data_IF_816760823146
#
_entry.id   IF_816760823146
#
_cell.length_a   1.000
_cell.length_b   1.000
_cell.length_c   1.000
_cell.angle_alpha   90.00
_cell.angle_beta   90.00
_cell.angle_gamma   90.00
#
_symmetry.space_group_name_H-M   'P 1'
#
loop_
_entity.id
_entity.type
_entity.pdbx_description
1 polymer ?
#
# COMPACT_ATOMS: atom_id res chain seq x y z
N UNK A 1 -21.25 -5.31 47.54
CA UNK A 1 -20.07 -3.93 47.16
C UNK A 1 -19.77 -4.10 46.06
N UNK A 2 -20.04 -3.26 45.64
CA UNK A 2 -20.45 -2.25 43.91
C UNK A 2 -20.70 -3.17 42.72
N UNK A 3 -21.93 -3.62 42.22
CA UNK A 3 -22.14 -3.95 40.86
C UNK A 3 -22.50 -2.40 40.67
N UNK A 4 -21.13 -1.10 40.56
CA UNK A 4 -21.71 0.36 39.74
C UNK A 4 -22.00 -0.10 38.41
N UNK A 5 -23.12 0.22 37.72
CA UNK A 5 -22.84 0.94 36.25
C UNK A 5 -22.01 1.97 35.93
N UNK A 6 -21.67 1.02 35.00
CA UNK A 6 -21.14 2.86 33.88
C UNK A 6 -21.63 2.08 32.61
N UNK A 7 -22.80 2.59 32.06
CA UNK A 7 -23.21 2.76 30.94
C UNK A 7 -22.31 2.85 29.70
N UNK A 8 -21.90 1.53 28.93
CA UNK A 8 -21.66 1.17 27.78
C UNK A 8 -22.67 2.11 26.60
N UNK A 9 -22.58 3.06 26.46
CA UNK A 9 -23.08 4.09 25.17
C UNK A 9 -22.07 3.61 23.90
N UNK A 10 -21.69 2.75 23.92
CA UNK A 10 -21.30 1.26 22.65
C UNK A 10 -20.60 0.16 22.73
N UNK A 11 -22.40 -0.37 21.59
CA UNK A 11 -21.80 -1.54 21.96
C UNK A 11 -21.36 -3.14 21.58
N UNK A 12 -20.10 -2.42 22.48
CA UNK A 12 -18.56 -2.88 21.83
C UNK A 12 -18.29 -4.25 23.64
N UNK A 13 -18.99 -5.54 23.55
CA UNK A 13 -18.70 -6.20 24.91
C UNK A 13 -17.08 -6.31 25.13
N UNK A 14 -16.61 -6.15 26.25
CA UNK A 14 -15.16 -5.89 26.51
C UNK A 14 -14.81 -7.88 27.15
N UNK A 15 -13.65 -8.35 25.85
CA UNK A 15 -13.19 -9.31 26.39
C UNK A 15 -12.45 -9.33 27.11
N UNK A 16 -12.36 -10.50 27.76
CA UNK A 16 -11.02 -10.29 28.91
C UNK A 16 -10.00 -11.06 28.54
N UNK A 17 -9.09 -11.42 28.96
CA UNK A 17 -7.63 -12.06 28.67
C UNK A 17 -8.15 -13.63 29.20
N UNK A 18 -9.04 -14.35 29.69
CA UNK A 18 -9.05 -15.39 30.27
C UNK A 18 -10.07 -15.71 28.66
N UNK A 19 -10.95 -15.19 28.30
CA UNK A 19 -12.15 -15.63 27.34
C UNK A 19 -10.94 -15.67 25.84
N UNK A 20 -9.80 -14.48 25.53
CA UNK A 20 -8.80 -14.34 24.38
C UNK A 20 -8.32 -15.78 24.54
N UNK A 21 -7.38 -16.50 25.91
CA UNK A 21 -6.94 -17.65 25.86
C UNK A 21 -8.01 -18.61 25.53
N UNK A 22 -9.32 -19.18 26.62
CA UNK A 22 -9.72 -19.61 26.03
C UNK A 22 -10.03 -19.86 24.39
N UNK A 23 -10.34 -19.32 24.10
CA UNK A 23 -10.37 -19.09 22.09
C UNK A 23 -9.25 -19.34 21.85
N UNK A 24 -8.30 -19.02 22.29
CA UNK A 24 -6.67 -19.49 21.22
C UNK A 24 -6.70 -21.07 21.99
N UNK A 25 -7.23 -21.36 22.75
CA UNK A 25 -7.44 -23.45 23.35
C UNK A 25 -7.95 -23.76 22.35
N UNK A 26 -8.95 -22.95 21.81
CA UNK A 26 -9.64 -23.79 20.53
C UNK A 26 -9.08 -24.36 19.33
N UNK A 27 -7.73 -23.92 19.13
CA UNK A 27 -6.80 -24.42 18.25
C UNK A 27 -5.75 -25.23 18.53
N UNK A 28 -5.81 -25.49 19.74
CA UNK A 28 -5.34 -27.14 19.81
C UNK A 28 -6.57 -28.27 19.90
N UNK A 29 -7.31 -27.89 19.59
CA UNK A 29 -7.79 -28.85 18.99
C UNK A 29 -7.89 -29.22 17.44
N UNK A 30 -7.39 -28.06 16.82
CA UNK A 30 -7.07 -28.43 15.32
C UNK A 30 -6.15 -28.79 15.07
N UNK A 31 -5.14 -28.70 16.17
CA UNK A 31 -3.71 -29.36 16.44
C UNK A 31 -3.98 -30.65 17.14
N UNK A 32 -4.68 -31.15 17.58
CA UNK A 32 -5.15 -32.82 17.78
C UNK A 32 -5.58 -33.24 16.57
N UNK A 33 -6.61 -32.84 16.17
CA UNK A 33 -6.90 -33.22 14.93
C UNK A 33 -5.95 -33.38 13.68
N UNK A 34 -4.80 -32.54 13.40
CA UNK A 34 -3.99 -32.13 13.22
C UNK A 34 -2.76 -33.67 13.07
N UNK A 35 -2.46 -34.27 14.51
CA UNK A 35 -1.96 -35.07 15.03
C UNK A 35 -2.36 -36.35 14.31
N UNK A 36 -3.88 -36.62 15.19
CA UNK A 36 -4.87 -37.94 14.76
C UNK A 36 -4.42 -38.27 12.88
N UNK A 37 -4.64 -37.08 12.08
CA UNK A 37 -4.54 -37.47 10.77
C UNK A 37 -3.02 -37.35 10.01
N UNK A 38 -1.87 -37.21 11.02
CA UNK A 38 -0.44 -37.01 10.60
C UNK A 38 -0.06 -36.15 9.53
N UNK A 39 -0.84 -35.05 9.40
CA UNK A 39 -0.49 -33.66 9.11
C UNK A 39 1.16 -33.25 9.20
N UNK A 40 1.28 -33.28 9.57
CA UNK A 40 2.50 -32.57 10.20
C UNK A 40 2.56 -31.45 10.46
N UNK A 41 1.36 -30.61 10.95
CA UNK A 41 0.60 -29.01 10.28
C UNK A 41 0.98 -28.60 11.95
N UNK A 42 0.93 -29.63 13.17
CA UNK A 42 0.86 -29.28 14.73
C UNK A 42 1.75 -27.99 15.29
N UNK A 43 2.67 -28.14 14.29
CA UNK A 43 4.16 -26.95 14.98
C UNK A 43 3.79 -25.67 14.09
N UNK A 44 3.17 -26.08 12.78
CA UNK A 44 3.01 -24.77 11.81
C UNK A 44 1.96 -24.01 12.46
N UNK A 45 0.94 -24.67 12.92
CA UNK A 45 -0.33 -23.95 13.34
C UNK A 45 -0.29 -23.18 14.91
N UNK A 46 0.59 -23.41 15.98
CA UNK A 46 1.64 -23.66 17.08
C UNK A 46 1.96 -22.28 16.63
N UNK A 47 2.85 -22.21 15.52
CA UNK A 47 3.84 -20.66 15.32
C UNK A 47 3.14 -20.13 14.59
N UNK A 48 2.14 -19.99 14.09
CA UNK A 48 0.87 -19.06 13.36
C UNK A 48 0.32 -18.83 14.48
N UNK A 49 -0.20 -19.38 15.38
CA UNK A 49 -1.10 -18.72 16.16
C UNK A 49 -0.28 -17.92 17.23
N UNK A 50 0.64 -18.16 17.67
CA UNK A 50 2.12 -17.44 18.28
C UNK A 50 2.08 -16.18 17.81
N UNK A 51 2.35 -16.32 16.22
CA UNK A 51 2.79 -15.00 15.59
C UNK A 51 1.30 -13.86 15.77
N UNK A 52 0.31 -14.96 15.74
CA UNK A 52 -1.01 -13.60 15.17
C UNK A 52 -1.02 -13.16 16.56
N UNK A 53 -1.07 -13.74 18.00
CA UNK A 53 -1.10 -13.07 19.12
C UNK A 53 -0.26 -12.15 19.24
N UNK A 54 1.25 -12.50 18.82
CA UNK A 54 2.03 -11.24 19.20
C UNK A 54 2.09 -9.53 17.99
N UNK A 55 1.69 -10.39 17.04
CA UNK A 55 1.31 -9.17 15.75
C UNK A 55 0.35 -8.63 16.19
N UNK A 56 -0.93 -9.40 16.22
CA UNK A 56 -1.91 -8.23 16.75
C UNK A 56 -2.12 -7.59 17.97
N UNK A 57 -1.33 -8.11 19.10
CA UNK A 57 -0.69 -6.79 20.58
C UNK A 57 -0.15 -6.02 19.57
N UNK A 58 1.09 -6.39 19.08
CA UNK A 58 1.95 -5.03 18.76
C UNK A 58 1.70 -4.05 17.83
N UNK A 59 0.48 -4.82 16.91
CA UNK A 59 -0.49 -3.28 16.40
C UNK A 59 -1.17 -2.57 17.20
N UNK A 60 -1.98 -3.56 17.99
CA UNK A 60 -2.92 -2.82 18.71
C UNK A 60 -2.02 -1.29 19.60
N UNK A 61 -0.80 -2.00 20.14
CA UNK A 61 0.12 -1.07 20.83
C UNK A 61 0.89 0.37 20.10
N UNK A 62 1.08 -0.40 18.55
CA UNK A 62 1.70 0.46 17.92
C UNK A 62 0.85 1.69 16.71
N UNK A 63 -0.47 1.22 16.67
CA UNK A 63 -1.46 2.50 16.64
C UNK A 63 -1.98 3.13 16.89
N UNK A 64 -1.93 3.27 18.37
CA UNK A 64 -2.39 3.92 19.69
C UNK A 64 -1.41 5.71 19.50
N UNK A 65 0.27 5.34 18.90
CA UNK A 65 0.06 6.98 18.99
C UNK A 65 -0.17 7.54 17.50
N UNK A 66 0.03 6.31 16.54
CA UNK A 66 -0.24 7.14 15.39
C UNK A 66 -1.81 7.25 15.15
N UNK A 67 -2.68 7.04 16.23
CA UNK A 67 -4.13 7.73 15.56
C UNK A 67 -3.81 8.47 16.90
N UNK A 68 -3.34 9.20 17.81
CA UNK A 68 -3.44 10.28 18.86
C UNK A 68 -2.19 11.32 18.11
N UNK A 69 -1.14 11.10 17.08
CA UNK A 69 -0.58 12.48 16.82
C UNK A 69 -1.51 12.50 15.34
N UNK A 70 -1.91 12.05 14.51
CA UNK A 70 -2.81 11.88 13.62
C UNK A 70 -1.82 12.79 12.30
N UNK A 71 -0.05 12.23 12.48
CA UNK A 71 1.17 13.16 11.54
C UNK A 71 1.14 12.55 10.65
N UNK A 72 1.41 13.39 9.22
CA UNK A 72 1.03 12.95 8.17
C UNK A 72 2.27 11.75 7.50
N UNK A 73 3.78 12.23 8.11
CA UNK A 73 4.93 11.51 8.00
C UNK A 73 4.63 10.33 8.94
N UNK A 74 4.17 10.07 10.07
CA UNK A 74 4.25 8.98 10.98
C UNK A 74 3.37 7.98 10.16
N UNK A 75 2.44 8.30 9.76
CA UNK A 75 1.79 7.57 8.91
C UNK A 75 1.82 7.44 7.94
N UNK A 76 2.54 7.88 6.91
CA UNK A 76 3.35 7.84 5.75
C UNK A 76 4.44 6.35 6.09
N UNK A 77 5.53 6.78 7.28
CA UNK A 77 6.36 5.86 7.72
C UNK A 77 5.89 4.27 7.95
N UNK A 78 4.68 4.30 8.43
CA UNK A 78 4.02 2.66 8.81
C UNK A 78 3.10 2.54 8.08
N UNK A 79 2.47 3.19 6.83
CA UNK A 79 2.18 2.61 5.17
C UNK A 79 3.71 2.00 4.54
N UNK A 80 4.46 2.30 4.39
CA UNK A 80 5.45 1.62 3.75
C UNK A 80 6.16 0.88 4.45
N UNK A 81 6.28 1.49 6.17
CA UNK A 81 6.70 -0.15 6.41
C UNK A 81 5.45 -1.82 6.34
N UNK A 82 4.36 -1.11 6.56
CA UNK A 82 3.77 -2.63 6.51
C UNK A 82 3.40 -3.08 4.70
N UNK A 83 3.61 -1.72 3.93
CA UNK A 83 4.10 -2.22 2.45
C UNK A 83 5.45 -2.85 2.38
N UNK A 84 6.55 -2.89 2.53
CA UNK A 84 7.43 -3.92 2.78
C UNK A 84 7.41 -5.14 3.46
N UNK A 85 6.94 -5.05 4.43
CA UNK A 85 6.79 -6.31 4.92
C UNK A 85 5.59 -7.21 4.55
N UNK A 86 4.61 -6.58 4.07
CA UNK A 86 3.52 -7.49 2.81
C UNK A 86 4.53 -7.63 1.51
N UNK A 87 5.47 -7.18 1.54
CA UNK A 87 6.15 -7.73 0.19
C UNK A 87 7.08 -8.93 0.16
N UNK A 88 7.86 -8.89 1.59
CA UNK A 88 8.27 -10.00 1.96
C UNK A 88 7.41 -11.25 2.25
N UNK A 89 6.59 -10.94 2.99
CA UNK A 89 5.49 -11.84 3.18
C UNK A 89 5.32 -12.93 1.67
N UNK A 90 5.01 -11.96 0.83
CA UNK A 90 4.72 -12.38 -0.36
C UNK A 90 5.25 -13.36 -1.18
N UNK A 91 6.26 -12.96 -0.90
CA UNK A 91 7.59 -13.87 -1.41
C UNK A 91 8.01 -15.11 -0.74
N UNK A 92 7.91 -14.75 0.76
CA UNK A 92 8.02 -15.89 1.71
C UNK A 92 7.10 -17.44 1.64
N UNK A 93 6.20 -16.88 0.80
CA UNK A 93 5.14 -17.97 0.67
C UNK A 93 5.27 -18.73 -0.68
N UNK A 94 6.34 -18.31 -2.41
CA UNK A 94 6.20 -18.67 -3.12
C UNK A 94 7.25 -20.19 -3.02
N UNK A 95 6.80 -21.16 -3.44
CA UNK A 95 7.80 -22.57 -3.34
C UNK A 95 9.22 -22.27 -4.09
N UNK A 96 9.22 -21.85 -5.07
CA UNK A 96 9.92 -21.05 -6.10
C UNK A 96 10.62 -19.69 -5.96
N UNK A 97 12.30 -19.43 -6.24
CA UNK A 97 12.32 -18.33 -5.93
C UNK A 97 13.70 -18.21 -7.26
N UNK A 98 13.70 -16.52 -7.98
CA UNK A 98 14.56 -16.44 -8.60
C UNK A 98 14.55 -14.81 -8.07
N UNK A 99 15.72 -14.31 -8.92
CA UNK A 99 16.95 -13.31 -8.70
C UNK A 99 15.87 -11.86 -8.99
N UNK A 100 15.58 -11.00 -7.96
CA UNK A 100 14.99 -9.80 -8.14
C UNK A 100 12.95 -9.94 -7.81
N UNK A 101 13.21 -11.29 -6.86
CA UNK A 101 11.37 -11.33 -6.71
C UNK A 101 10.80 -10.59 -5.23
N UNK A 102 11.58 -10.16 -4.64
CA UNK A 102 11.45 -8.86 -4.11
C UNK A 102 10.93 -8.22 -4.30
N UNK A 103 12.08 -7.25 -5.27
CA UNK A 103 11.57 -5.82 -5.98
C UNK A 103 10.18 -5.90 -6.49
N UNK A 104 10.16 -7.38 -7.69
CA UNK A 104 8.88 -6.99 -8.28
C UNK A 104 7.96 -7.27 -7.45
N UNK A 105 7.77 -8.08 -6.09
CA UNK A 105 6.68 -8.16 -5.33
C UNK A 105 6.68 -6.96 -4.64
N UNK A 106 7.43 -6.13 -4.16
CA UNK A 106 7.23 -4.78 -4.00
C UNK A 106 6.99 -3.60 -5.02
N UNK A 107 7.14 -3.86 -6.12
CA UNK A 107 6.53 -2.58 -7.10
C UNK A 107 5.04 -3.52 -7.42
N UNK A 108 5.03 -4.48 -7.74
CA UNK A 108 3.24 -5.13 -7.87
C UNK A 108 2.02 -4.69 -6.59
N UNK A 109 2.93 -4.26 -5.51
CA UNK A 109 1.96 -3.97 -4.35
C UNK A 109 1.82 -2.76 -4.02
N UNK A 110 3.19 -2.03 -4.22
CA UNK A 110 3.28 -0.49 -3.69
C UNK A 110 2.62 0.40 -5.51
N UNK A 111 2.71 -0.03 -6.47
CA UNK A 111 2.01 0.50 -7.64
C UNK A 111 0.23 0.77 -7.41
N UNK A 112 -0.43 -0.28 -7.48
CA UNK A 112 -1.89 -0.25 -7.25
C UNK A 112 -2.17 -0.21 -5.95
N UNK A 113 -1.67 -0.41 -4.80
CA UNK A 113 -2.33 -0.53 -3.63
C UNK A 113 -1.82 1.45 -3.64
N UNK A 114 -1.18 1.93 -3.67
CA UNK A 114 -0.66 3.24 -3.57
C UNK A 114 -1.95 4.04 -4.16
N UNK A 115 -1.62 3.78 -5.53
CA UNK A 115 -2.88 4.54 -6.74
C UNK A 115 -4.36 4.30 -5.78
N UNK A 116 -4.59 3.11 -5.44
CA UNK A 116 -5.79 3.02 -4.75
C UNK A 116 -5.99 3.67 -3.43
N UNK A 117 -5.04 3.82 -2.91
CA UNK A 117 -5.50 4.99 -1.74
C UNK A 117 -5.40 5.81 -2.01
N UNK A 118 -4.95 6.24 -2.64
CA UNK A 118 -5.06 7.33 -2.65
C UNK A 118 -6.40 8.07 -3.79
N UNK A 119 -6.76 7.47 -4.82
CA UNK A 119 -7.75 7.39 -5.10
C UNK A 119 -9.52 7.16 -4.15
N UNK A 120 -9.23 6.47 -3.24
CA UNK A 120 -10.02 6.16 -1.89
C UNK A 120 -9.96 7.63 -1.30
N UNK A 121 -8.98 7.66 -0.26
CA UNK A 121 -8.74 9.30 0.02
C UNK A 121 -9.52 10.37 -0.60
N UNK A 122 -8.89 10.58 -1.81
CA UNK A 122 -9.53 12.19 -2.97
C UNK A 122 -10.28 11.89 -3.17
N UNK A 123 -10.98 10.98 -3.98
CA UNK A 123 -12.01 10.89 -5.08
C UNK A 123 -13.33 10.20 -4.50
N UNK A 124 -12.84 8.88 -3.66
CA UNK A 124 -14.36 8.24 -2.99
C UNK A 124 -14.90 8.43 -1.59
N UNK A 125 -14.05 8.62 -0.43
CA UNK A 125 -14.47 8.79 0.68
C UNK A 125 -13.80 10.34 1.46
N UNK A 126 -12.93 10.74 0.78
CA UNK A 126 -12.57 12.41 0.92
C UNK A 126 -12.84 12.42 2.55
N UNK A 127 -11.93 11.71 3.39
CA UNK A 127 -12.05 11.93 4.88
C UNK A 127 -11.39 13.63 4.89
N UNK A 128 -11.89 14.53 5.81
CA UNK A 128 -11.00 15.43 6.31
C UNK A 128 -10.41 15.63 7.41
N UNK A 129 -9.10 15.72 7.82
CA UNK A 129 -7.89 15.76 6.53
C UNK A 129 -8.11 14.37 5.65
N UNK A 130 -7.18 14.46 4.37
CA UNK A 130 -7.49 13.52 3.35
C UNK A 130 -6.37 12.24 3.87
N UNK A 131 -5.75 13.00 4.71
CA UNK A 131 -4.36 11.65 5.25
C UNK A 131 -4.55 11.37 6.88
N UNK A 132 -5.96 11.56 7.32
CA UNK A 132 -6.38 10.70 8.85
C UNK A 132 -6.12 9.50 9.00
N UNK A 133 -5.26 9.07 9.62
CA UNK A 133 -4.47 7.43 10.23
C UNK A 133 -5.91 6.92 10.07
N UNK A 134 -6.85 7.06 11.08
CA UNK A 134 -8.17 6.24 10.77
C UNK A 134 -8.97 5.60 9.58
N UNK A 135 -8.68 6.50 8.47
CA UNK A 135 -8.88 5.99 7.19
C UNK A 135 -7.84 5.32 6.30
N UNK A 136 -6.58 5.54 6.33
CA UNK A 136 -5.58 5.37 5.53
C UNK A 136 -5.26 4.06 6.14
N UNK A 137 -4.98 4.01 7.30
CA UNK A 137 -4.35 3.01 7.66
C UNK A 137 -5.54 1.70 7.50
N UNK A 138 -6.48 1.47 8.00
CA UNK A 138 -7.50 0.09 7.87
C UNK A 138 -7.43 -0.29 6.13
N UNK A 139 -7.53 0.89 5.30
CA UNK A 139 -7.75 1.02 3.59
C UNK A 139 -6.47 -0.25 3.33
N UNK A 140 -5.31 1.07 3.66
CA UNK A 140 -4.33 0.45 2.57
C UNK A 140 -3.76 -1.24 3.94
N UNK A 141 -4.12 -1.74 4.90
CA UNK A 141 -3.71 -2.79 5.56
C UNK A 141 -4.40 -3.54 5.01
N UNK A 142 -6.40 -3.23 4.36
CA UNK A 142 -6.88 -4.24 4.05
C UNK A 142 -6.49 -4.58 2.93
N UNK A 143 -5.75 -3.71 1.34
CA UNK A 143 -5.66 -3.72 0.47
C UNK A 143 -3.80 -4.42 0.56
N UNK A 144 -3.17 -4.32 0.78
CA UNK A 144 -1.55 -4.76 1.30
C UNK A 144 -1.99 -6.42 1.17
N UNK A 145 -2.99 -6.62 2.94
CA UNK A 145 -2.75 -8.09 3.11
C UNK A 145 -3.56 -8.96 2.26
N UNK A 146 -4.69 -8.57 1.42
CA UNK A 146 -5.38 -9.17 0.17
C UNK A 146 -4.74 -9.13 -0.71
N UNK A 147 -3.85 -8.20 -1.73
CA UNK A 147 -2.71 -8.13 -2.26
C UNK A 147 -1.80 -9.06 -2.32
N UNK A 148 -1.32 -8.79 -1.11
CA UNK A 148 -0.03 -10.07 -0.59
C UNK A 148 -0.29 -11.69 -0.81
N UNK A 149 -1.46 -11.97 -0.57
CA UNK A 149 -1.42 -12.94 -1.15
C UNK A 149 -2.00 -13.33 -2.30
N UNK A 150 -2.53 -12.67 -2.93
CA UNK A 150 -3.13 -12.93 -4.42
C UNK A 150 -1.60 -12.92 -5.34
N UNK A 151 -0.49 -11.99 -4.96
CA UNK A 151 0.80 -11.88 -5.58
C UNK A 151 1.19 -13.30 -4.96
N UNK A 152 1.37 -13.71 -4.15
CA UNK A 152 1.85 -14.60 -3.82
C UNK A 152 1.30 -15.83 -4.56
N UNK A 153 -0.38 -16.28 -5.07
CA UNK A 153 -0.81 -16.75 -5.60
C UNK A 153 -0.27 -17.16 -7.02
N UNK A 154 -0.68 -15.51 -7.40
CA UNK A 154 0.07 -15.86 -9.38
C UNK A 154 1.61 -15.74 -9.15
N UNK A 155 2.41 -15.73 -8.27
CA UNK A 155 3.84 -15.85 -8.45
C UNK A 155 3.92 -17.53 -8.27
N UNK A 156 3.39 -17.91 -7.50
CA UNK A 156 3.32 -19.49 -7.12
C UNK A 156 2.53 -20.37 -8.40
N UNK A 157 1.26 -19.94 -9.18
CA UNK A 157 0.85 -20.52 -10.52
C UNK A 157 1.20 -20.43 -11.74
N UNK A 158 2.05 -18.85 -11.44
CA UNK A 158 3.36 -18.89 -12.54
C UNK A 158 4.47 -19.82 -12.60
N UNK A 159 4.67 -19.55 -11.65
CA UNK A 159 6.31 -20.32 -11.32
C UNK A 159 6.16 -22.15 -11.76
N UNK A 160 5.47 -22.28 -11.18
CA UNK A 160 4.63 -24.04 -11.38
C UNK A 160 4.14 -24.28 -13.08
N UNK A 161 3.74 -23.34 -13.24
CA UNK A 161 2.97 -23.56 -14.71
C UNK A 161 4.00 -23.61 -15.87
N UNK A 162 5.77 -22.76 -15.60
CA UNK A 162 7.01 -22.31 -16.19
C UNK A 162 7.46 -23.69 -16.32
N UNK A 163 7.35 -24.04 -14.84
CA UNK A 163 8.21 -25.20 -14.73
C UNK A 163 7.61 -26.33 -14.92
N UNK A 164 6.24 -26.65 -14.83
CA UNK A 164 5.81 -28.07 -15.52
C UNK A 164 5.09 -27.98 -17.11
N UNK A 165 5.64 -26.63 -17.31
CA UNK A 165 5.10 -27.08 -18.85
C UNK A 165 6.16 -26.46 -19.91
N UNK A 166 7.36 -26.45 -19.25
CA UNK A 166 9.00 -25.51 -19.75
C UNK A 166 8.70 -26.31 -21.32
N UNK A 167 9.08 -27.62 -21.19
CA UNK A 167 9.32 -28.34 -22.80
C UNK A 167 7.99 -27.38 -23.70
N UNK A 168 6.55 -26.90 -23.37
CA UNK A 168 6.15 -26.11 -24.59
C UNK A 168 6.52 -25.13 -24.44
N UNK A 169 7.22 -24.44 -23.53
CA UNK A 169 7.68 -22.75 -23.52
C UNK A 169 8.91 -23.12 -24.47
N UNK A 170 9.57 -23.92 -24.51
CA UNK A 170 10.87 -24.09 -25.08
C UNK A 170 10.50 -24.70 -26.49
N UNK A 171 9.42 -24.89 -27.03
CA UNK A 171 9.15 -25.46 -28.31
C UNK A 171 8.20 -24.28 -28.82
N UNK A 172 7.66 -23.57 -27.76
CA UNK A 172 6.94 -22.34 -28.64
C UNK A 172 8.26 -20.59 -29.23
N UNK A 173 9.22 -21.09 -28.58
CA UNK A 173 10.25 -20.23 -28.60
C UNK A 173 11.22 -20.35 -29.64
N UNK A 174 11.41 -22.07 -29.69
CA UNK A 174 11.85 -22.44 -30.82
C UNK A 174 11.20 -22.67 -32.52
N UNK A 175 9.99 -22.17 -32.41
CA UNK A 175 8.88 -21.87 -33.36
C UNK A 175 8.80 -19.78 -33.54
N UNK A 176 9.83 -19.46 -32.97
CA UNK A 176 9.72 -18.13 -33.03
C UNK A 176 9.08 -17.10 -32.22
N UNK A 177 7.91 -18.30 -31.12
CA UNK A 177 7.40 -17.09 -30.42
C UNK A 177 7.74 -16.22 -29.47
N UNK A 178 7.46 -15.23 -29.17
CA UNK A 178 8.01 -14.31 -28.01
C UNK A 178 8.08 -14.47 -27.16
N UNK A 179 8.59 -14.41 -25.76
CA UNK A 179 8.36 -14.90 -24.53
C UNK A 179 7.02 -14.43 -23.81
N UNK A 180 6.25 -13.29 -24.16
CA UNK A 180 4.80 -13.06 -24.11
C UNK A 180 3.67 -14.08 -24.71
N UNK A 181 4.28 -14.20 -25.93
CA UNK A 181 3.04 -15.31 -26.69
C UNK A 181 3.24 -16.53 -25.82
N UNK A 182 4.70 -17.13 -25.51
CA UNK A 182 5.35 -18.94 -25.15
C UNK A 182 4.31 -18.94 -23.36
N UNK A 183 4.44 -17.59 -22.60
CA UNK A 183 3.76 -17.62 -21.39
C UNK A 183 2.60 -17.20 -21.17
N UNK A 184 2.07 -16.91 -22.68
CA UNK A 184 0.20 -16.18 -22.40
C UNK A 184 -0.51 -17.23 -21.32
N UNK A 185 -0.65 -18.69 -21.78
CA UNK A 185 -1.54 -19.41 -20.91
C UNK A 185 -0.99 -19.68 -19.22
N UNK A 186 0.01 -19.29 -19.13
CA UNK A 186 1.00 -19.29 -17.57
C UNK A 186 0.41 -18.16 -17.01
N UNK A 187 0.48 -16.84 -17.77
CA UNK A 187 -0.03 -15.20 -17.43
C UNK A 187 -0.91 -15.20 -16.88
N UNK A 188 -2.28 -15.99 -17.54
CA UNK A 188 -4.08 -15.76 -17.85
C UNK A 188 -4.18 -16.76 -16.45
N UNK A 189 -3.40 -18.01 -16.30
CA UNK A 189 -3.63 -18.95 -14.90
C UNK A 189 -3.20 -18.12 -13.70
N UNK A 190 -1.75 -17.40 -13.51
CA UNK A 190 -1.43 -16.83 -12.63
C UNK A 190 -2.71 -15.44 -12.29
N UNK A 191 -3.09 -14.92 -12.91
CA UNK A 191 -3.76 -13.74 -12.80
C UNK A 191 -4.89 -14.27 -12.89
N UNK A 192 -5.77 -15.26 -12.93
CA UNK A 192 -7.24 -15.99 -12.51
C UNK A 192 -7.12 -16.41 -10.73
N UNK A 193 -5.83 -16.90 -10.73
CA UNK A 193 -5.79 -17.43 -9.41
C UNK A 193 -5.42 -16.37 -8.19
N UNK A 194 -5.07 -15.45 -8.74
CA UNK A 194 -5.10 -14.61 -7.97
C UNK A 194 -5.84 -13.59 -7.33
N UNK A 195 -6.91 -13.50 -8.61
CA UNK A 195 -8.25 -13.06 -8.23
C UNK A 195 -9.51 -13.71 -7.72
N UNK A 196 -9.14 -15.15 -7.99
CA UNK A 196 -10.22 -16.07 -7.43
C UNK A 196 -10.86 -16.37 -5.62
N UNK A 197 -9.39 -15.70 -4.83
CA UNK A 197 -10.20 -15.44 -3.74
C UNK A 197 -10.79 -14.17 -3.45
N UNK A 198 -10.56 -13.00 -3.88
CA UNK A 198 -11.23 -11.95 -3.54
C UNK A 198 -12.28 -11.98 -4.76
N UNK A 199 -12.79 -12.96 -6.06
CA UNK A 199 -14.22 -12.98 -6.56
C UNK A 199 -14.89 -14.40 -5.59
N UNK A 200 -14.35 -14.90 -4.20
CA UNK A 200 -15.14 -15.83 -3.96
C UNK A 200 -15.70 -15.06 -2.46
N UNK A 201 -15.09 -14.15 -1.78
CA UNK A 201 -15.27 -13.15 -1.19
C UNK A 201 -16.55 -12.21 -1.24
N UNK A 202 -16.27 -11.59 -2.54
CA UNK A 202 -17.56 -11.05 -3.36
C UNK A 202 -18.58 -11.57 -3.36
N UNK A 203 -19.39 -12.93 -3.59
CA UNK A 203 -19.94 -13.98 -3.85
C UNK A 203 -20.53 -14.29 -2.78
N UNK A 204 -19.73 -14.37 -1.14
CA UNK A 204 -20.47 -14.63 -0.01
C UNK A 204 -21.17 -13.83 0.86
N UNK A 205 -20.27 -12.26 0.39
CA UNK A 205 -20.35 -11.00 1.02
C UNK A 205 -21.91 -10.48 1.61
N UNK A 206 -22.41 -10.00 2.48
CA UNK A 206 -23.69 -9.66 2.19
C UNK A 206 -24.73 -10.33 2.90
N UNK A 207 -24.68 -11.70 2.29
CA UNK A 207 -25.63 -13.11 2.56
C UNK A 207 -25.12 -14.13 3.45
N UNK A 208 -24.09 -14.16 3.19
CA UNK A 208 -23.20 -15.39 4.44
C UNK A 208 -22.21 -14.58 5.51
N UNK A 209 -21.52 -14.25 4.59
CA UNK A 209 -20.25 -13.46 6.00
C UNK A 209 -20.86 -12.14 5.93
N UNK A 210 -20.53 -10.99 7.03
CA UNK A 210 -20.49 -9.51 7.23
C UNK A 210 -18.70 -9.67 7.08
N UNK A 211 -18.33 -8.68 6.49
CA UNK A 211 -16.65 -8.29 6.36
C UNK A 211 -16.45 -7.49 7.35
N UNK A 212 -15.05 -8.23 8.42
CA UNK A 212 -14.91 -7.72 9.53
C UNK A 212 -14.76 -6.13 9.70
N UNK A 213 -14.57 -5.00 8.94
CA UNK A 213 -14.46 -3.55 8.76
C UNK A 213 -16.08 -3.24 9.29
N UNK A 214 -17.12 -3.85 8.46
CA UNK A 214 -18.60 -3.52 8.35
C UNK A 214 -19.21 -4.01 9.79
N UNK A 215 -18.55 -4.65 10.34
CA UNK A 215 -19.00 -5.31 11.40
C UNK A 215 -18.57 -4.59 12.72
N UNK A 216 -17.50 -4.04 12.39
CA UNK A 216 -16.35 -3.50 13.12
C UNK A 216 -17.04 -1.85 13.76
N UNK A 217 -17.27 -1.05 12.44
CA UNK A 217 -18.23 0.08 12.43
C UNK A 217 -19.81 -0.21 12.98
N UNK A 218 -20.79 -1.17 13.00
CA UNK A 218 -21.66 -1.35 13.25
C UNK A 218 -21.69 -1.40 15.02
N UNK A 219 -20.12 -2.47 15.45
CA UNK A 219 -20.16 -2.92 16.82
C UNK A 219 -20.45 -1.35 17.59
N UNK A 220 -19.03 -0.95 17.00
CA UNK A 220 -18.64 0.61 16.92
C UNK A 220 -19.92 1.33 17.00
N UNK A 221 -21.42 1.48 16.99
CA UNK A 221 -22.60 1.85 17.21
C UNK A 221 -22.67 2.93 15.36
N UNK A 222 -22.30 2.54 14.22
CA UNK A 222 -22.45 3.16 13.49
C UNK A 222 -23.37 2.81 12.65
N UNK A 223 -23.77 3.52 11.74
CA UNK A 223 -25.23 3.12 10.74
C UNK A 223 -24.81 1.71 10.02
N UNK A 224 -25.69 0.90 9.98
CA UNK A 224 -25.00 -0.38 8.91
C UNK A 224 -25.43 0.43 7.65
N UNK A 225 -26.49 0.79 7.37
CA UNK A 225 -27.01 1.28 5.80
C UNK A 225 -25.32 1.93 5.37
N UNK A 226 -24.45 3.20 5.95
CA UNK A 226 -23.19 3.58 5.63
C UNK A 226 -22.14 2.32 5.83
N UNK A 227 -22.21 1.33 6.51
CA UNK A 227 -21.47 0.57 6.71
C UNK A 227 -21.15 -0.20 5.51
N UNK A 228 -22.65 -0.79 5.18
CA UNK A 228 -22.80 -1.25 3.95
C UNK A 228 -22.31 -0.70 2.79
N UNK A 229 -22.58 0.64 2.40
CA UNK A 229 -21.76 1.69 1.11
C UNK A 229 -20.23 1.65 1.51
N UNK A 230 -19.27 1.63 2.29
CA UNK A 230 -18.19 1.46 2.52
C UNK A 230 -17.61 0.20 2.33
N UNK A 231 -18.08 -0.53 2.48
CA UNK A 231 -17.66 -2.02 2.64
C UNK A 231 -18.24 -2.69 0.99
N UNK A 232 -19.05 -2.09 0.34
CA UNK A 232 -19.21 -2.14 -1.15
C UNK A 232 -18.07 -1.52 -1.70
N UNK A 233 -17.36 -0.78 -1.93
CA UNK A 233 -16.43 0.36 -2.11
C UNK A 233 -15.41 -0.17 -1.94
N UNK A 234 -14.96 -0.26 -0.36
CA UNK A 234 -13.87 -1.53 -0.33
C UNK A 234 -13.76 -2.74 -1.40
N UNK A 235 -14.49 -3.65 -1.48
CA UNK A 235 -14.69 -4.82 -2.06
C UNK A 235 -14.47 -4.67 -3.41
N UNK A 236 -15.15 -3.64 -4.06
CA UNK A 236 -14.37 -3.10 -5.30
C UNK A 236 -12.88 -2.99 -5.77
N UNK A 237 -12.48 -1.89 -4.78
CA UNK A 237 -11.17 -1.41 -4.20
C UNK A 237 -9.93 -3.02 -4.30
N UNK A 238 -10.92 -3.49 -3.90
CA UNK A 238 -9.70 -4.86 -3.73
C UNK A 238 -9.37 -5.47 -4.87
N UNK A 239 -11.38 -5.98 -5.20
CA UNK A 239 -11.30 -7.07 -6.92
C UNK A 239 -9.82 -5.94 -7.68
N UNK A 240 -9.97 -4.70 -8.13
CA UNK A 240 -8.75 -3.95 -8.67
C UNK A 240 -7.56 -4.27 -8.00
N UNK A 241 -7.06 -4.20 -6.87
CA UNK A 241 -6.02 -4.47 -6.17
C UNK A 241 -4.96 -5.26 -6.38
N UNK A 242 -6.31 -6.49 -6.22
CA UNK A 242 -5.35 -8.24 -6.44
C UNK A 242 -5.11 -8.35 -7.66
N UNK A 243 -6.39 -7.97 -8.46
CA UNK A 243 -6.06 -8.23 -10.32
C UNK A 243 -4.86 -7.81 -10.51
N UNK A 244 -4.63 -6.25 -10.58
CA UNK A 244 -3.44 -5.57 -10.57
C UNK A 244 -2.43 -6.03 -10.13
N UNK A 245 -2.14 -6.60 -8.90
CA UNK A 245 -0.87 -6.80 -8.39
C UNK A 245 -1.19 -8.10 -8.68
N UNK A 246 -1.34 -9.19 -9.02
CA UNK A 246 -0.97 -10.61 -9.33
C UNK A 246 -0.53 -10.30 -10.93
N UNK A 247 -1.46 -9.26 -11.52
CA UNK A 247 -1.17 -9.68 -13.35
C UNK A 247 0.47 -8.98 -13.28
N UNK A 248 0.84 -7.56 -12.51
CA UNK A 248 2.30 -6.72 -12.59
C UNK A 248 3.10 -7.98 -11.84
N UNK A 249 2.80 -8.40 -11.16
CA UNK A 249 3.75 -9.45 -10.51
C UNK A 249 4.14 -10.55 -11.43
N UNK A 250 2.82 -10.95 -12.08
CA UNK A 250 3.53 -11.93 -12.67
C UNK A 250 4.06 -11.66 -14.45
N UNK A 251 3.68 -10.53 -14.99
CA UNK A 251 4.62 -10.03 -16.07
C UNK A 251 5.70 -9.64 -15.46
N UNK A 252 6.57 -8.99 -13.96
CA UNK A 252 7.64 -9.16 -13.69
C UNK A 252 8.12 -10.17 -13.65
N UNK A 253 7.12 -10.97 -13.10
CA UNK A 253 8.20 -12.66 -13.25
C UNK A 253 8.38 -12.97 -14.68
N UNK A 254 7.37 -12.97 -15.44
CA UNK A 254 8.03 -13.41 -16.77
C UNK A 254 9.13 -12.31 -17.80
N UNK A 255 9.54 -11.58 -16.99
CA UNK A 255 10.34 -10.51 -17.88
C UNK A 255 12.11 -11.26 -17.12
N UNK A 256 11.73 -11.47 -15.90
CA UNK A 256 12.85 -12.02 -15.36
C UNK A 256 12.93 -13.17 -15.84
N UNK A 257 12.42 -14.20 -15.68
CA UNK A 257 12.84 -15.55 -15.96
C UNK A 257 12.75 -16.07 -17.66
N UNK A 258 12.23 -15.66 -18.22
CA UNK A 258 12.29 -15.40 -19.92
C UNK A 258 13.40 -14.55 -20.13
N UNK A 259 14.33 -14.42 -20.56
CA UNK A 259 15.69 -13.69 -20.66
C UNK A 259 15.32 -13.03 -22.16
N UNK A 260 15.87 -12.23 -22.26
CA UNK A 260 15.97 -11.33 -23.45
C UNK A 260 16.17 -12.14 -25.25
N UNK A 261 17.07 -13.29 -24.59
CA UNK A 261 16.66 -14.42 -26.26
C UNK A 261 15.92 -15.31 -26.02
N UNK A 262 14.62 -15.05 -25.44
CA UNK A 262 13.48 -15.65 -25.14
C UNK A 262 13.86 -17.44 -24.47
N UNK A 263 15.10 -17.55 -24.60
CA UNK A 263 15.34 -18.91 -23.52
C UNK A 263 14.32 -18.98 -21.89
N UNK A 264 14.04 -19.86 -21.37
CA UNK A 264 14.32 -20.24 -20.20
C UNK A 264 14.51 -20.75 -19.91
N UNK A 265 15.59 -19.56 -19.40
CA UNK A 265 16.87 -20.22 -18.01
C UNK A 265 16.60 -20.74 -16.67
N UNK A 266 16.13 -22.29 -16.46
CA UNK A 266 16.06 -23.12 -15.70
C UNK A 266 16.81 -22.84 -14.24
N UNK A 267 17.97 -22.09 -14.68
CA UNK A 267 19.30 -21.98 -14.08
C UNK A 267 18.91 -21.16 -12.75
N UNK A 268 17.77 -19.82 -13.10
CA UNK A 268 17.14 -19.26 -12.12
C UNK A 268 15.96 -19.68 -11.50
N UNK A 269 15.32 -20.73 -11.56
CA UNK A 269 14.72 -21.35 -10.77
C UNK A 269 15.00 -22.52 -10.14
N UNK A 270 15.05 -22.16 -8.82
CA UNK A 270 15.82 -22.38 -7.74
C UNK A 270 14.86 -22.99 -7.07
N UNK A 271 14.30 -23.88 -6.61
CA UNK A 271 13.96 -24.88 -5.53
C UNK A 271 13.81 -24.24 -4.52
N UNK A 272 13.25 -23.32 -3.15
CA UNK A 272 13.54 -23.10 -2.00
C UNK A 272 14.33 -24.38 -1.01
N UNK A 273 15.66 -24.08 -0.65
CA UNK A 273 16.27 -24.84 0.09
C UNK A 273 15.35 -25.09 1.52
N UNK A 274 14.95 -26.41 1.59
CA UNK A 274 14.39 -26.67 2.57
C UNK A 274 15.24 -26.19 4.05
N UNK A 275 14.88 -25.39 5.16
CA UNK A 275 15.92 -25.61 5.93
C UNK A 275 16.73 -24.01 6.23
N UNK A 276 17.26 -23.31 5.40
CA UNK A 276 18.04 -22.38 5.54
C UNK A 276 16.71 -21.40 5.95
N UNK A 277 16.37 -20.41 7.18
CA UNK A 277 15.37 -18.94 7.32
C UNK A 277 15.00 -18.69 6.37
N UNK A 278 13.62 -18.78 6.15
CA UNK A 278 13.15 -17.72 5.15
C UNK A 278 13.39 -16.08 5.78
N UNK A 279 13.64 -16.28 7.41
CA UNK A 279 13.94 -14.56 7.86
C UNK A 279 15.88 -14.44 7.48
N UNK A 280 16.47 -15.20 7.28
CA UNK A 280 17.59 -14.59 6.97
C UNK A 280 18.00 -14.02 5.52
N UNK A 281 17.08 -15.04 4.70
CA UNK A 281 16.87 -14.78 3.25
C UNK A 281 16.29 -13.43 2.98
N UNK A 282 15.33 -12.81 3.69
CA UNK A 282 14.04 -12.12 3.53
C UNK A 282 15.41 -10.39 4.43
N UNK A 283 15.72 -10.92 5.45
CA UNK A 283 16.79 -10.05 5.70
C UNK A 283 17.98 -9.79 5.11
N UNK A 284 18.41 -11.31 4.22
CA UNK A 284 19.75 -10.49 3.34
C UNK A 284 19.10 -9.81 2.13
N UNK A 285 17.68 -9.63 1.56
CA UNK A 285 17.35 -9.21 0.80
C UNK A 285 16.69 -8.02 1.16
N UNK A 286 16.26 -7.78 2.22
CA UNK A 286 16.03 -6.70 2.90
C UNK A 286 16.98 -5.23 2.71
N UNK A 287 18.40 -5.79 3.59
CA UNK A 287 19.22 -5.55 3.82
C UNK A 287 20.11 -4.62 2.35
N UNK A 288 20.02 -6.17 1.12
CA UNK A 288 20.12 -5.33 -0.40
C UNK A 288 19.21 -4.12 -0.97
N UNK A 289 18.70 -4.08 -0.58
CA UNK A 289 17.34 -3.18 -0.89
C UNK A 289 17.53 -2.25 -0.07
N UNK A 290 17.55 -2.20 0.69
CA UNK A 290 17.72 -0.93 2.13
C UNK A 290 18.97 -0.15 1.35
N UNK A 291 19.98 -1.40 0.99
CA UNK A 291 21.20 -0.35 0.29
C UNK A 291 21.02 0.27 -0.81
N UNK A 292 20.36 -0.40 -1.77
CA UNK A 292 20.21 0.19 -2.97
C UNK A 292 18.98 1.70 -2.91
N UNK A 293 18.37 1.38 -1.84
CA UNK A 293 17.18 2.81 -1.63
C UNK A 293 18.16 3.86 -0.97
N UNK A 294 19.01 3.40 -0.34
CA UNK A 294 19.86 4.56 0.19
C UNK A 294 20.68 5.31 -1.05
N UNK A 295 21.42 4.86 -1.74
CA UNK A 295 21.64 5.32 -2.96
C UNK A 295 20.83 6.00 -4.41
N UNK A 296 19.50 5.55 -4.27
CA UNK A 296 18.51 5.91 -4.63
C UNK A 296 17.85 7.13 -4.75
N UNK A 297 17.62 7.27 -3.14
CA UNK A 297 17.15 7.84 -2.14
C UNK A 297 18.16 9.07 -1.87
N UNK A 298 19.36 9.03 -1.56
CA UNK A 298 20.39 10.06 -1.59
C UNK A 298 20.24 10.91 -3.19
N UNK A 299 20.43 10.48 -4.33
CA UNK A 299 20.02 10.61 -5.77
C UNK A 299 19.07 11.51 -5.93
N UNK A 300 17.68 11.49 -5.26
CA UNK A 300 16.56 11.74 -5.25
C UNK A 300 16.55 12.98 -4.42
N UNK A 301 16.87 12.79 -3.45
CA UNK A 301 17.22 13.81 -2.50
C UNK A 301 18.21 14.94 -2.90
N UNK A 302 19.29 14.85 -3.32
CA UNK A 302 20.19 15.35 -4.00
C UNK A 302 19.52 16.41 -5.64
N UNK A 303 18.62 15.85 -6.20
CA UNK A 303 17.95 16.10 -7.27
C UNK A 303 16.93 17.25 -6.75
N UNK A 304 16.22 16.72 -6.01
CA UNK A 304 14.69 17.52 -4.95
C UNK A 304 15.92 18.84 -4.45
N UNK A 305 16.83 18.62 -3.28
CA UNK A 305 17.57 19.89 -3.05
C UNK A 305 18.02 20.82 -3.80
N UNK A 306 18.99 20.11 -5.28
CA UNK A 306 18.74 20.55 -6.53
C UNK A 306 17.79 21.64 -7.11
N UNK A 307 16.45 20.72 -7.29
CA UNK A 307 15.46 21.47 -7.67
C UNK A 307 14.70 22.24 -6.74
N UNK A 308 14.61 22.67 -5.75
CA UNK A 308 14.12 23.27 -4.85
C UNK A 308 15.24 24.28 -4.59
N UNK A 309 16.80 24.73 -4.03
CA UNK A 309 17.58 25.24 -4.19
C UNK A 309 17.46 26.00 -5.50
N UNK A 310 17.08 25.68 -6.86
CA UNK A 310 17.14 26.70 -7.74
C UNK A 310 15.60 27.65 -7.44
N UNK A 311 14.97 27.26 -7.59
CA UNK A 311 13.36 27.83 -7.16
C UNK A 311 13.40 29.10 -6.55
N UNK A 312 14.39 28.96 -5.04
CA UNK A 312 14.40 29.55 -3.70
C UNK A 312 15.15 30.84 -4.40
N UNK A 313 16.80 30.49 -5.20
CA UNK A 313 17.34 31.67 -5.72
C UNK A 313 16.95 32.10 -6.90
N UNK A 314 15.91 31.68 -7.74
CA UNK A 314 15.08 32.43 -8.89
C UNK A 314 13.71 33.45 -8.03
N UNK A 315 13.32 32.99 -6.84
CA UNK A 315 12.91 33.93 -6.24
C UNK A 315 13.13 35.08 -5.66
N UNK A 316 14.66 34.94 -4.94
CA UNK A 316 15.47 36.00 -4.84
C UNK A 316 15.93 36.94 -5.90
N UNK A 317 16.53 36.29 -6.96
CA UNK A 317 17.07 37.31 -8.05
C UNK A 317 15.90 38.12 -8.86
N UNK A 318 14.65 37.39 -8.90
CA UNK A 318 13.16 38.16 -9.31
C UNK A 318 13.11 39.44 -8.44
N UNK A 319 12.92 39.01 -6.69
CA UNK A 319 12.50 40.31 -5.88
C UNK A 319 13.82 41.08 -5.99
N UNK A 320 14.82 41.05 -5.87
CA UNK A 320 16.02 41.86 -5.98
C UNK A 320 16.10 42.89 -7.81
N UNK A 321 15.24 42.09 -8.80
CA UNK A 321 15.52 42.91 -9.73
C UNK A 321 14.04 44.13 -9.73
N UNK A 322 13.13 43.53 -9.12
CA UNK A 322 11.90 44.18 -8.78
C UNK A 322 12.34 45.79 -8.14
N UNK A 323 12.99 45.06 -6.59
CA UNK A 323 13.33 46.55 -5.79
C UNK A 323 14.17 47.63 -7.11
N UNK A 324 15.23 46.89 -7.47
CA UNK A 324 15.89 47.69 -8.17
C UNK A 324 15.39 48.58 -9.55
N UNK A 325 14.29 47.66 -10.50
CA UNK A 325 13.52 48.78 -10.83
C UNK A 325 12.05 49.85 -10.70
N UNK A 326 11.94 49.57 -9.25
CA UNK A 326 10.98 50.24 -8.21
C UNK A 326 12.01 51.45 -7.58
N UNK A 327 13.38 51.69 -7.70
CA UNK A 327 13.68 52.51 -7.16
C UNK A 327 14.73 53.31 -8.63
N UNK A 328 14.61 52.95 -9.72
CA UNK A 328 14.70 53.67 -11.04
C UNK A 328 13.63 54.31 -11.19
N UNK A 329 12.34 53.89 -10.99
CA UNK A 329 11.40 54.92 -11.11
C UNK A 329 11.03 55.87 -10.38
N UNK A 330 11.09 55.89 -8.91
CA UNK A 330 11.22 56.84 -7.94
C UNK A 330 12.01 58.09 -7.93
N UNK A 331 12.62 57.74 -9.05
CA UNK A 331 13.78 59.07 -9.94
C UNK A 331 12.90 59.46 -10.91
N UNK A 332 12.35 59.69 -11.25
CA UNK A 332 11.24 60.46 -12.58
C UNK A 332 10.23 60.36 -12.55
N UNK A 333 10.07 61.75 -11.53
CA UNK A 333 8.43 62.23 -11.90
C UNK A 333 8.72 63.58 -12.77
N UNK A 334 7.89 63.82 -14.00
CA UNK A 334 7.26 64.79 -14.84
C UNK A 334 6.36 65.58 -14.05
N UNK A 335 7.24 66.90 -14.21
CA UNK A 335 6.25 67.91 -13.89
C UNK A 335 4.60 68.14 -14.23
N UNK A 336 4.06 68.22 -13.66
CA UNK A 336 2.43 68.23 -13.57
C UNK A 336 1.74 69.79 -14.85
N UNK A 337 1.33 69.27 -15.59
CA UNK A 337 0.86 70.26 -16.94
C UNK A 337 -0.72 69.66 -17.41
N UNK A 338 -1.77 70.28 -16.77
CA UNK A 338 -2.79 70.75 -17.08
C UNK A 338 -3.72 71.25 -16.50
N UNK A 339 -4.30 72.24 -17.38
CA UNK A 339 -5.64 73.12 -16.58
C UNK A 339 -5.14 74.61 -16.64
N UNK A 340 -5.47 75.80 -17.88
CA UNK A 340 -6.16 76.51 -17.80
C UNK A 340 -6.63 76.90 -19.26
N UNK A 341 -7.49 77.59 -20.22
CA UNK A 341 -8.42 78.73 -19.06
C UNK A 341 -9.80 79.10 -19.15
N UNK A 342 -9.81 80.56 -18.26
CA UNK A 342 -10.95 81.33 -18.55
C UNK A 342 -11.68 81.64 -17.42
N UNK A 343 -12.43 82.52 -16.94
CA UNK A 343 -13.05 83.54 -15.99
C UNK A 343 -13.66 84.01 -15.17
N UNK A 344 -13.44 85.12 -15.25
CA UNK A 344 -13.66 86.67 -14.47
C UNK A 344 -14.05 86.02 -13.56
N UNK A 345 -13.62 87.29 -12.46
CA UNK A 345 -14.63 87.68 -10.94
C UNK A 345 -13.59 88.16 -10.00
N UNK A 346 -13.85 89.37 -9.79
CA UNK A 346 -13.41 90.20 -8.56
C UNK A 346 -13.10 89.78 -7.61
N UNK A 347 -12.78 90.45 -6.28
CA UNK A 347 -12.66 89.83 -4.83
C UNK A 347 -13.04 91.10 -3.98
N UNK A 348 -14.25 90.72 -2.67
CA UNK A 348 -14.20 91.01 -1.59
C UNK A 348 -14.42 90.12 -0.50
N UNK A 349 -13.39 89.95 0.39
CA UNK A 349 -13.46 90.64 1.53
C UNK A 349 -14.75 90.39 2.76
N UNK A 350 -14.29 90.04 4.12
CA UNK A 350 -14.75 89.70 5.15
C UNK A 350 -15.42 88.67 5.65
N UNK A 351 -15.36 87.52 6.87
CA UNK A 351 -15.33 87.92 8.03
C UNK A 351 -16.60 87.39 8.94
N UNK A 352 -16.38 86.90 9.99
CA UNK A 352 -17.41 85.58 10.91
C UNK A 352 -18.11 84.50 10.25
#
# INVERSE_FOLDING_TARGET
MEHGDDDSAGGVVPISVAQMVLAIAALALDGSISAWLRLGMHWQLAVAAARVVLQLTALGWALSPIFLRDSPPLTAAYLTLALFLAAAESVSRSRQVYRSMFAHALVALAAPCVLLLLYACFVVVRPRPWWTARTAVPVMGMLLGNACSAVALALDSLLDSLKNKSDRVEALVALGATRWEASREALRAAVRASMTPTINQMNVAGIVAIPGLMTGQILGGGDPAMAARYQIVLLALLAVATGSAGAIAAHLAVAATLDGQHRLRKDRLRDRAEGKGALNWIWGELVTVGLGTRGAALGLWQRLRLAFGRQGKARRAGRARGEAADAADLGREPLLEVGSPRGEGTPRRRQD
#
